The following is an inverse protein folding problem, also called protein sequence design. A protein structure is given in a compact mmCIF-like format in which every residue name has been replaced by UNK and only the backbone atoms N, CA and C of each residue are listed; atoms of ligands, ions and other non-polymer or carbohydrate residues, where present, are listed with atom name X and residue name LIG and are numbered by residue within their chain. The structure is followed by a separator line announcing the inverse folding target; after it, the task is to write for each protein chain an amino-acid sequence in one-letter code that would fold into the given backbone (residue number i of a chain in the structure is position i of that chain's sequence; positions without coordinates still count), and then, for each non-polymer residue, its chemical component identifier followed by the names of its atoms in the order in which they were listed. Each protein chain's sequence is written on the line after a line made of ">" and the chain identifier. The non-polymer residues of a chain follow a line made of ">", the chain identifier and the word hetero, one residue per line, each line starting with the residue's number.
data_IF_505756053805
#
_entry.id   IF_505756053805
#
_cell.length_a   1.000
_cell.length_b   1.000
_cell.length_c   1.000
_cell.angle_alpha   90.00
_cell.angle_beta   90.00
_cell.angle_gamma   90.00
#
_symmetry.space_group_name_H-M   'P 1'
#
loop_
_entity.id
_entity.type
_entity.pdbx_description
1 polymer ?
#
# COMPACT_ATOMS: atom_id res chain seq x y z
N UNK A 1 -9.31 -4.58 -29.56
CA UNK A 1 -10.10 -4.10 -28.80
C UNK A 1 -11.47 -4.99 -28.64
N UNK A 2 -11.38 -5.39 -27.43
CA UNK A 2 -12.13 -4.47 -26.12
C UNK A 2 -12.32 -5.38 -25.16
N UNK A 3 -11.66 -4.47 -24.21
CA UNK A 3 -12.06 -5.87 -22.54
C UNK A 3 -12.73 -5.44 -21.97
N UNK A 4 -14.11 -6.12 -21.97
CA UNK A 4 -15.35 -6.08 -21.20
C UNK A 4 -15.27 -5.49 -19.93
N UNK A 5 -15.34 -4.72 -18.78
CA UNK A 5 -15.53 -4.42 -17.77
C UNK A 5 -16.59 -4.90 -17.04
N UNK A 6 -16.55 -6.13 -16.35
CA UNK A 6 -17.85 -6.56 -15.59
C UNK A 6 -18.57 -5.38 -15.06
N UNK A 7 -19.85 -5.68 -15.33
CA UNK A 7 -20.76 -4.04 -14.59
C UNK A 7 -21.21 -4.92 -13.55
N UNK A 8 -20.73 -4.08 -12.19
CA UNK A 8 -21.00 -4.06 -10.90
C UNK A 8 -22.46 -3.79 -10.91
N UNK A 9 -23.60 -4.61 -10.52
CA UNK A 9 -24.65 -4.54 -10.59
C UNK A 9 -24.98 -4.40 -8.56
N UNK A 10 -24.88 -3.15 -8.40
CA UNK A 10 -25.71 -2.72 -7.36
C UNK A 10 -26.82 -2.60 -6.75
N UNK A 11 -27.49 -3.83 -6.24
CA UNK A 11 -29.01 -4.01 -6.07
C UNK A 11 -29.14 -3.12 -4.67
N UNK A 12 -30.45 -2.43 -4.67
CA UNK A 12 -30.71 -2.06 -3.39
C UNK A 12 -31.80 -3.00 -2.37
N UNK A 13 -31.66 -3.17 -1.32
CA UNK A 13 -32.52 -3.70 -0.77
C UNK A 13 -34.00 -3.02 -0.69
N UNK A 14 -35.16 -3.27 -0.55
CA UNK A 14 -36.26 -2.61 -0.15
C UNK A 14 -36.05 -2.12 1.36
N UNK A 15 -35.81 -2.43 2.09
CA UNK A 15 -35.59 -2.07 3.81
C UNK A 15 -34.94 -1.48 4.05
N UNK A 16 -34.06 -0.61 3.48
CA UNK A 16 -33.33 0.20 3.53
C UNK A 16 -31.96 0.25 4.11
N UNK A 17 -31.19 -0.99 4.48
CA UNK A 17 -29.65 -0.78 5.15
C UNK A 17 -29.30 -1.26 3.45
N UNK A 18 -28.47 -0.26 3.35
CA UNK A 18 -27.22 -0.57 2.02
C UNK A 18 -26.37 -1.13 2.32
N UNK A 19 -25.74 -2.36 2.27
CA UNK A 19 -24.15 -2.96 1.91
C UNK A 19 -24.17 -2.49 0.40
N UNK A 20 -23.27 -1.35 0.29
CA UNK A 20 -22.72 -1.36 -0.70
C UNK A 20 -21.76 -2.21 -0.87
N UNK A 21 -21.66 -2.56 -2.31
CA UNK A 21 -20.37 -3.14 -2.82
C UNK A 21 -19.63 -2.28 -2.69
N UNK A 22 -18.49 -2.48 -1.52
CA UNK A 22 -17.53 -1.27 -1.29
C UNK A 22 -16.12 -2.31 -2.02
N UNK A 23 -15.72 -1.46 -3.66
CA UNK A 23 -14.73 -1.58 -4.52
C UNK A 23 -13.59 -2.47 -3.37
N UNK A 24 -12.72 -3.35 -3.80
CA UNK A 24 -12.00 -3.83 -2.72
C UNK A 24 -10.67 -2.82 -2.76
N UNK A 25 -10.71 -2.37 -1.77
CA UNK A 25 -9.93 -0.99 -1.46
C UNK A 25 -9.15 -0.85 -0.82
N UNK A 26 -8.39 -1.91 -0.23
CA UNK A 26 -6.77 -2.11 0.13
C UNK A 26 -6.02 -1.50 -1.05
N UNK A 27 -5.26 -0.20 -0.97
CA UNK A 27 -4.30 -0.40 -1.28
C UNK A 27 -3.05 -0.72 -1.75
N UNK A 28 -2.72 -2.14 -0.81
CA UNK A 28 -2.43 -3.38 -1.05
C UNK A 28 -3.21 -4.50 -2.04
N UNK A 29 -3.21 -4.36 -3.31
CA UNK A 29 -3.93 -5.51 -3.80
C UNK A 29 -3.81 -6.72 -3.51
N UNK A 30 -4.91 -7.82 -4.14
CA UNK A 30 -5.35 -8.93 -3.73
C UNK A 30 -3.72 -9.76 -4.29
N UNK A 31 -2.87 -9.85 -3.44
CA UNK A 31 -2.22 -11.39 -3.51
C UNK A 31 -1.37 -11.49 -4.56
N UNK A 32 -0.90 -10.19 -5.35
CA UNK A 32 0.30 -9.94 -6.48
C UNK A 32 1.47 -10.39 -5.67
N UNK A 33 2.58 -11.17 -6.33
CA UNK A 33 4.02 -11.01 -5.74
C UNK A 33 4.14 -10.01 -4.90
N UNK A 34 4.08 -8.72 -5.84
CA UNK A 34 4.49 -7.45 -5.56
C UNK A 34 3.93 -6.73 -4.00
N UNK A 35 2.85 -7.30 -3.63
CA UNK A 35 2.11 -6.76 -2.57
C UNK A 35 3.00 -7.55 -1.35
N UNK A 36 3.67 -8.39 -1.38
CA UNK A 36 4.24 -9.31 -0.42
C UNK A 36 5.84 -8.43 -0.08
N UNK A 37 6.51 -7.56 -0.95
CA UNK A 37 7.52 -6.79 -1.16
C UNK A 37 7.72 -5.36 -0.74
N UNK A 38 6.70 -4.96 0.09
CA UNK A 38 6.93 -3.64 0.47
C UNK A 38 6.35 -3.66 1.63
N UNK A 39 7.03 -2.68 2.70
CA UNK A 39 7.34 -2.53 4.05
C UNK A 39 6.75 -1.04 4.46
N UNK A 40 6.53 -0.41 5.82
CA UNK A 40 6.06 0.58 6.15
C UNK A 40 7.38 1.13 6.97
N UNK A 41 8.07 2.51 7.07
CA UNK A 41 9.22 3.14 7.70
C UNK A 41 8.79 2.84 8.96
N UNK A 42 9.17 2.93 9.85
CA UNK A 42 8.51 2.83 11.18
C UNK A 42 8.57 4.41 11.81
N UNK A 43 9.45 5.12 11.18
CA UNK A 43 9.70 6.36 11.35
C UNK A 43 8.83 7.54 10.35
N UNK A 44 8.36 7.43 9.16
CA UNK A 44 7.54 7.89 8.29
C UNK A 44 6.47 7.60 8.08
N UNK A 45 6.23 5.91 8.17
CA UNK A 45 4.68 5.25 7.90
C UNK A 45 4.67 5.02 6.67
N UNK A 46 5.38 5.72 5.39
CA UNK A 46 5.33 4.95 4.20
C UNK A 46 5.69 3.62 3.67
N UNK A 47 4.76 2.84 3.04
CA UNK A 47 4.89 1.91 2.13
C UNK A 47 6.90 2.11 1.20
N UNK A 48 7.48 1.04 1.84
CA UNK A 48 8.52 1.20 0.64
C UNK A 48 8.70 -0.30 0.19
N UNK A 49 9.44 -0.39 -0.63
CA UNK A 49 10.13 -1.97 -0.93
C UNK A 49 11.47 -2.23 -0.24
N UNK A 50 11.07 -3.48 0.30
CA UNK A 50 12.02 -3.73 1.39
C UNK A 50 13.80 -3.42 0.97
N UNK A 51 13.99 -3.33 -0.19
CA UNK A 51 15.10 -2.94 -0.54
C UNK A 51 15.42 -1.29 -0.40
N UNK A 52 14.75 -0.84 -0.38
CA UNK A 52 15.02 0.59 0.40
C UNK A 52 14.70 0.89 1.66
N UNK A 53 14.88 -0.08 1.93
CA UNK A 53 15.16 -0.20 3.89
C UNK A 53 16.25 -1.02 4.49
N UNK A 54 16.08 -0.35 5.64
CA UNK A 54 17.64 -0.79 6.52
C UNK A 54 17.07 -1.31 7.84
N UNK A 55 17.30 -2.54 8.84
CA UNK A 55 16.88 -2.89 10.35
C UNK A 55 17.74 -1.54 10.64
N UNK A 56 17.17 -0.71 11.92
CA UNK A 56 17.62 -0.58 12.93
C UNK A 56 17.35 -0.63 14.22
N UNK A 57 17.87 -0.83 15.03
CA UNK A 57 17.39 -1.36 16.79
C UNK A 57 16.71 0.04 16.90
N UNK A 58 15.25 0.11 17.27
CA UNK A 58 14.95 1.37 17.87
C UNK A 58 14.00 0.71 19.02
N UNK A 59 13.67 1.01 20.07
CA UNK A 59 12.96 0.96 21.18
C UNK A 59 13.13 -0.71 21.90
N UNK A 60 14.64 -0.97 21.76
CA UNK A 60 15.21 -2.18 22.24
C UNK A 60 14.35 -3.72 20.84
N UNK A 61 13.79 -3.41 20.10
CA UNK A 61 13.44 -4.10 18.64
C UNK A 61 14.40 -3.75 17.43
N UNK A 62 14.37 -4.58 16.46
CA UNK A 62 14.76 -4.09 15.34
C UNK A 62 13.19 -3.94 14.39
N UNK A 63 13.72 -2.79 14.12
CA UNK A 63 12.35 -1.90 12.92
C UNK A 63 13.12 -1.65 11.59
N UNK A 64 12.05 -1.86 10.76
CA UNK A 64 12.82 -1.39 9.20
C UNK A 64 12.36 0.54 9.14
N UNK A 65 13.47 0.82 8.55
CA UNK A 65 13.55 2.43 8.31
C UNK A 65 13.77 2.69 7.00
N UNK A 66 14.08 4.36 6.67
CA UNK A 66 13.99 4.43 5.01
C UNK A 66 15.80 4.20 5.10
N UNK A 67 16.57 3.79 4.11
CA UNK A 67 17.74 4.38 3.68
C UNK A 67 18.24 4.89 2.86
N UNK A 68 18.76 6.07 2.65
CA UNK A 68 20.11 6.31 3.73
C UNK A 68 18.90 7.14 5.10
N UNK A 69 17.93 7.72 4.79
CA UNK A 69 17.53 8.23 5.77
C UNK A 69 15.81 8.71 5.32
N UNK A 70 15.01 9.19 6.04
CA UNK A 70 13.47 9.33 5.15
C UNK A 70 13.25 10.24 3.97
N UNK A 71 14.08 12.01 4.28
CA UNK A 71 14.42 13.05 3.45
C UNK A 71 14.91 12.56 2.11
N UNK A 72 16.18 12.03 2.17
CA UNK A 72 16.85 11.59 1.42
C UNK A 72 16.33 10.97 0.24
N UNK A 73 15.63 9.57 0.93
CA UNK A 73 14.88 8.86 -0.13
C UNK A 73 13.63 9.43 -0.42
N UNK A 74 13.19 10.26 0.60
CA UNK A 74 11.57 10.80 -0.43
C UNK A 74 12.74 12.08 -1.99
N UNK A 75 13.66 12.62 -1.60
CA UNK A 75 13.78 13.05 -2.70
C UNK A 75 14.60 12.51 -4.01
N UNK A 76 14.93 11.04 -3.74
CA UNK A 76 15.73 10.06 -4.87
C UNK A 76 14.32 9.87 -5.39
N UNK A 77 13.21 9.19 -4.58
CA UNK A 77 12.03 8.72 -5.63
C UNK A 77 11.47 10.15 -6.25
N UNK A 78 11.10 10.97 -5.82
CA UNK A 78 10.97 12.26 -6.48
C UNK A 78 11.71 13.01 -7.88
N UNK A 79 13.01 12.49 -7.98
CA UNK A 79 13.92 13.18 -8.86
C UNK A 79 13.63 11.59 -10.23
N UNK A 80 13.07 10.05 -9.28
CA UNK A 80 13.15 8.83 -9.96
C UNK A 80 11.56 9.26 -10.90
N UNK A 81 10.97 9.65 -10.69
CA UNK A 81 9.61 9.86 -11.13
C UNK A 81 9.50 11.02 -12.24
#
# INVERSE_FOLDING_TARGET
>A
MTKRKDQIKTAVDADGLRYRSKAPGSPFGVGTTYSSGTMSCFLCGKHRPRAMLKTRKLLGKSQPVCAPSCAELEQQLSKAA
#
